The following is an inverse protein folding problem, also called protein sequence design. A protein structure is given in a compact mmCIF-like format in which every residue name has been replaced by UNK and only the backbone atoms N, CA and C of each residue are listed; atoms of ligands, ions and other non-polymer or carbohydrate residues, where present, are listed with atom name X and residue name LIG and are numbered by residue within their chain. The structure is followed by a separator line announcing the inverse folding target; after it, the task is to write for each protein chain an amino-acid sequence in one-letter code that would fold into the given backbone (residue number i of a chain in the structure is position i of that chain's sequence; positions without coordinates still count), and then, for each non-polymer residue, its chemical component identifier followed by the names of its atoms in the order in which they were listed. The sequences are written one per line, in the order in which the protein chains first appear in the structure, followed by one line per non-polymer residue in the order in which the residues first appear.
data_IF_226659346309
#
_entry.id   IF_226659346309
#
_cell.length_a   1.000
_cell.length_b   1.000
_cell.length_c   1.000
_cell.angle_alpha   90.00
_cell.angle_beta   90.00
_cell.angle_gamma   90.00
#
_symmetry.space_group_name_H-M   'P 1'
#
loop_
_entity.id
_entity.type
_entity.pdbx_description
1 polymer ?
#
# COMPACT_ATOMS: atom_id res chain seq x y z
N UNK A 1 -26.18 38.77 -26.30
CA UNK A 1 -24.96 37.62 -27.02
C UNK A 1 -25.77 36.09 -26.42
N UNK A 2 -25.81 35.37 -27.85
CA UNK A 2 -26.24 33.94 -27.59
C UNK A 2 -25.08 33.21 -26.71
N UNK A 3 -25.45 32.09 -26.29
CA UNK A 3 -24.69 31.25 -25.50
C UNK A 3 -24.64 30.63 -26.13
N UNK A 4 -23.21 30.11 -26.22
CA UNK A 4 -23.11 28.73 -27.19
C UNK A 4 -22.61 27.82 -26.69
N UNK A 5 -24.08 27.05 -27.00
CA UNK A 5 -23.82 25.76 -26.28
C UNK A 5 -22.81 24.59 -26.68
N UNK A 6 -22.17 23.69 -25.94
CA UNK A 6 -21.40 22.91 -25.59
C UNK A 6 -21.47 21.71 -26.28
N UNK A 7 -21.03 22.23 -27.73
CA UNK A 7 -21.09 20.49 -28.50
C UNK A 7 -20.53 19.48 -27.77
N UNK A 8 -21.82 18.29 -27.04
CA UNK A 8 -20.82 17.39 -26.84
C UNK A 8 -20.49 16.41 -27.79
N UNK A 9 -19.10 16.21 -27.81
CA UNK A 9 -18.31 14.89 -29.13
C UNK A 9 -18.69 13.97 -28.55
N UNK A 10 -19.43 13.35 -29.12
CA UNK A 10 -19.66 11.81 -29.43
C UNK A 10 -18.71 11.11 -30.45
N UNK A 11 -17.64 10.54 -29.53
CA UNK A 11 -16.85 9.88 -29.94
C UNK A 11 -17.29 8.81 -30.59
N UNK A 12 -17.34 8.27 -31.65
CA UNK A 12 -18.11 7.27 -32.20
C UNK A 12 -16.83 6.53 -33.00
N UNK A 13 -16.39 5.57 -31.94
CA UNK A 13 -15.00 4.15 -32.35
C UNK A 13 -15.89 3.64 -33.41
N UNK A 14 -15.37 3.32 -34.67
CA UNK A 14 -15.78 2.55 -35.29
C UNK A 14 -14.01 1.42 -35.05
N UNK A 15 -15.03 0.17 -34.67
CA UNK A 15 -13.69 -1.18 -34.09
C UNK A 15 -12.96 -1.07 -35.61
N UNK A 16 -11.92 -1.20 -35.86
CA UNK A 16 -10.76 -1.86 -36.62
C UNK A 16 -10.28 -3.12 -35.92
N UNK A 17 -10.20 -4.44 -36.55
CA UNK A 17 -9.90 -5.75 -36.11
C UNK A 17 -8.36 -5.68 -35.08
N UNK A 18 -7.64 -4.86 -35.40
CA UNK A 18 -6.83 -4.55 -34.25
C UNK A 18 -7.44 -4.22 -32.82
N UNK A 19 -8.40 -3.09 -32.92
CA UNK A 19 -8.99 -3.06 -31.92
C UNK A 19 -10.02 -3.62 -31.25
N UNK A 20 -10.72 -4.83 -32.15
CA UNK A 20 -11.63 -5.94 -31.47
C UNK A 20 -11.17 -6.46 -30.31
N UNK A 21 -9.56 -7.01 -30.75
CA UNK A 21 -8.91 -8.19 -29.92
C UNK A 21 -8.04 -7.00 -29.00
N UNK A 22 -7.97 -6.08 -29.37
CA UNK A 22 -7.30 -5.51 -28.04
C UNK A 22 -8.34 -4.89 -26.94
N UNK A 23 -9.99 -5.34 -27.42
CA UNK A 23 -10.88 -4.96 -26.31
C UNK A 23 -11.22 -5.92 -25.96
N UNK A 24 -11.19 -6.89 -26.67
CA UNK A 24 -11.24 -8.51 -25.77
C UNK A 24 -10.35 -9.01 -24.74
N UNK A 25 -9.07 -8.71 -25.37
CA UNK A 25 -8.06 -8.77 -24.20
C UNK A 25 -8.32 -7.82 -22.42
N UNK A 26 -8.48 -6.52 -22.93
CA UNK A 26 -8.87 -5.95 -21.38
C UNK A 26 -10.11 -6.55 -21.14
N UNK A 27 -11.00 -7.21 -21.75
CA UNK A 27 -12.29 -7.10 -20.86
C UNK A 27 -11.68 -8.79 -20.16
N UNK A 28 -10.94 -9.66 -20.88
CA UNK A 28 -10.52 -10.05 -19.81
C UNK A 28 -9.68 -10.31 -18.92
N UNK A 29 -8.93 -9.20 -19.08
CA UNK A 29 -8.08 -8.90 -17.82
C UNK A 29 -8.75 -8.35 -16.73
N UNK A 30 -9.91 -7.61 -16.88
CA UNK A 30 -10.93 -6.65 -16.22
C UNK A 30 -11.50 -8.15 -15.10
N UNK A 31 -12.04 -8.99 -16.28
CA UNK A 31 -12.96 -10.39 -15.28
C UNK A 31 -11.97 -11.25 -15.10
N UNK A 32 -10.12 -11.26 -14.79
CA UNK A 32 -9.57 -11.26 -14.43
C UNK A 32 -9.16 -11.31 -12.91
N UNK A 33 -9.40 -9.85 -13.25
CA UNK A 33 -8.92 -8.79 -12.30
C UNK A 33 -9.86 -8.98 -11.02
N UNK A 34 -10.96 -9.52 -11.36
CA UNK A 34 -12.35 -9.12 -10.49
C UNK A 34 -12.64 -10.20 -9.67
N UNK A 35 -11.59 -11.46 -10.50
CA UNK A 35 -11.68 -12.86 -9.39
C UNK A 35 -10.53 -12.92 -8.69
N UNK A 36 -9.17 -11.81 -9.17
CA UNK A 36 -8.12 -11.51 -8.14
C UNK A 36 -8.55 -11.05 -6.67
N UNK A 37 -9.45 -10.41 -6.95
CA UNK A 37 -9.96 -9.21 -5.74
C UNK A 37 -10.68 -9.99 -5.07
N UNK A 38 -11.50 -10.62 -5.44
CA UNK A 38 -12.29 -11.21 -4.80
C UNK A 38 -11.66 -12.35 -4.11
N UNK A 39 -10.64 -13.52 -4.45
CA UNK A 39 -10.47 -14.11 -3.64
C UNK A 39 -9.78 -13.86 -2.52
N UNK A 40 -8.76 -12.19 -3.04
CA UNK A 40 -8.23 -11.55 -1.62
C UNK A 40 -9.12 -11.34 -0.67
N UNK A 41 -10.18 -10.65 -1.27
CA UNK A 41 -11.32 -10.28 -0.16
C UNK A 41 -11.69 -11.21 1.11
N UNK A 42 -12.18 -12.08 0.38
CA UNK A 42 -12.94 -13.18 1.17
C UNK A 42 -11.74 -13.80 2.55
N UNK A 43 -10.66 -13.68 1.82
CA UNK A 43 -9.66 -13.81 3.52
C UNK A 43 -9.60 -12.63 4.33
N UNK A 44 -9.10 -11.43 3.72
CA UNK A 44 -9.08 -10.63 4.59
C UNK A 44 -10.64 -9.75 4.94
N UNK A 45 -11.80 -10.26 4.94
CA UNK A 45 -12.88 -9.66 5.52
C UNK A 45 -12.93 -11.15 6.76
N UNK A 46 -12.51 -12.01 7.16
CA UNK A 46 -12.04 -12.97 8.56
C UNK A 46 -10.75 -11.99 9.59
N UNK A 47 -10.35 -11.09 9.20
CA UNK A 47 -9.26 -10.37 10.32
C UNK A 47 -9.74 -8.96 10.25
N UNK A 48 -10.41 -8.70 11.41
CA UNK A 48 -11.15 -6.96 11.23
C UNK A 48 -10.18 -6.27 11.35
N UNK A 49 -8.80 -6.74 12.49
CA UNK A 49 -7.65 -5.88 12.36
C UNK A 49 -6.57 -5.80 11.57
N UNK A 50 -6.22 -5.21 10.27
CA UNK A 50 -5.55 -5.50 9.47
C UNK A 50 -4.18 -3.95 9.19
N UNK A 51 -3.21 -4.28 8.84
CA UNK A 51 -1.99 -3.13 9.29
C UNK A 51 -1.63 -3.85 7.62
N UNK A 52 -0.83 -2.69 7.03
CA UNK A 52 -0.07 -3.41 5.61
C UNK A 52 1.21 -2.63 5.99
N UNK A 53 2.89 -2.86 5.64
CA UNK A 53 3.86 -3.02 5.64
C UNK A 53 4.17 -2.75 4.35
N UNK A 54 5.04 -1.38 3.87
CA UNK A 54 5.53 -1.29 2.88
C UNK A 54 6.90 -0.67 3.25
N UNK A 55 8.05 -0.92 2.12
CA UNK A 55 9.57 -0.83 2.24
C UNK A 55 10.07 -1.33 1.40
N UNK A 56 11.50 -1.41 1.08
CA UNK A 56 12.59 -2.07 -0.06
C UNK A 56 12.24 -3.37 -0.11
N UNK A 57 12.50 -3.69 -0.92
CA UNK A 57 12.50 -5.54 -1.58
C UNK A 57 14.26 -5.61 -1.77
N UNK A 58 15.05 -4.83 -1.32
CA UNK A 58 16.44 -5.21 -1.48
C UNK A 58 16.91 -5.35 0.23
N UNK A 59 17.83 -6.17 0.12
CA UNK A 59 18.51 -6.88 1.48
C UNK A 59 20.01 -5.41 1.07
N UNK A 60 19.98 -4.81 1.49
CA UNK A 60 21.56 -3.82 1.64
C UNK A 60 21.76 -3.85 3.01
N UNK A 61 23.09 -3.58 3.23
CA UNK A 61 23.18 -3.54 4.92
C UNK A 61 23.26 -2.78 5.62
N UNK A 62 23.12 -1.18 4.96
CA UNK A 62 22.24 0.22 5.46
C UNK A 62 20.65 -0.33 5.84
N UNK A 63 19.76 -1.44 5.67
CA UNK A 63 18.85 -1.56 6.01
C UNK A 63 18.69 -2.38 6.62
N UNK A 64 19.74 -3.51 7.62
CA UNK A 64 19.50 -4.41 8.53
C UNK A 64 18.79 -3.86 9.86
N UNK A 65 19.09 -2.66 10.45
CA UNK A 65 18.39 -2.22 11.35
C UNK A 65 16.57 -1.99 11.02
N UNK A 66 16.48 -1.76 9.68
CA UNK A 66 14.64 -1.36 9.73
C UNK A 66 14.25 -2.75 8.95
N UNK A 67 15.35 -4.10 9.03
CA UNK A 67 14.46 -5.41 8.74
C UNK A 67 14.30 -5.90 10.55
N UNK A 68 15.03 -5.25 11.35
CA UNK A 68 14.84 -6.01 12.59
C UNK A 68 13.41 -5.24 13.34
N UNK A 69 13.79 -4.13 13.01
CA UNK A 69 12.69 -3.10 14.06
C UNK A 69 10.85 -3.33 12.83
N UNK A 70 11.82 -4.09 11.53
CA UNK A 70 10.18 -3.81 11.21
C UNK A 70 9.69 -5.52 11.43
N UNK A 71 10.32 -6.51 11.84
CA UNK A 71 10.35 -7.51 12.21
C UNK A 71 10.00 -7.81 13.43
N UNK A 72 9.80 -6.63 14.57
CA UNK A 72 9.95 -6.31 16.03
C UNK A 72 8.46 -5.79 15.72
N UNK A 73 8.15 -4.57 15.52
CA UNK A 73 6.97 -3.94 14.88
C UNK A 73 5.81 -5.07 14.65
N UNK A 74 6.10 -6.16 13.38
CA UNK A 74 5.41 -6.49 12.73
C UNK A 74 4.65 -7.74 13.90
N UNK A 75 5.64 -8.31 14.81
CA UNK A 75 5.47 -9.26 15.91
C UNK A 75 4.51 -8.71 17.06
N UNK A 76 4.79 -7.55 17.74
CA UNK A 76 3.96 -6.97 18.42
C UNK A 76 2.57 -6.75 18.13
N UNK A 77 2.33 -6.27 16.36
CA UNK A 77 1.04 -5.93 15.81
C UNK A 77 0.32 -7.33 15.90
N UNK A 78 0.79 -7.93 15.49
CA UNK A 78 0.21 -9.97 15.62
C UNK A 78 0.27 -10.11 16.82
N UNK A 79 0.78 -9.72 18.02
CA UNK A 79 -0.42 -10.24 18.99
C UNK A 79 -1.07 -9.04 19.75
N UNK A 80 -1.18 -8.13 19.06
CA UNK A 80 -2.30 -7.34 19.45
C UNK A 80 -3.57 -7.86 18.32
N UNK A 81 -3.85 -8.65 17.92
CA UNK A 81 -4.40 -9.31 16.97
C UNK A 81 -4.94 -8.97 15.44
N UNK A 82 -3.24 -7.92 14.94
CA UNK A 82 -3.35 -7.39 13.58
C UNK A 82 -2.67 -8.22 12.13
N UNK A 83 -3.65 -8.63 11.32
CA UNK A 83 -3.44 -9.36 10.38
C UNK A 83 -2.20 -8.40 9.70
N UNK A 84 -0.75 -9.06 9.50
CA UNK A 84 -0.02 -8.24 8.59
C UNK A 84 0.17 -8.12 7.65
N UNK A 85 -0.54 -7.43 6.37
CA UNK A 85 0.23 -7.90 5.10
C UNK A 85 0.79 -7.08 4.27
N UNK A 86 1.61 -7.67 3.72
CA UNK A 86 2.82 -7.36 3.14
C UNK A 86 3.10 -7.47 1.84
N UNK A 87 3.71 -6.97 0.34
CA UNK A 87 3.70 -7.39 -0.78
C UNK A 87 4.54 -8.74 -0.92
N UNK A 88 4.71 -9.62 0.25
CA UNK A 88 5.37 -10.78 -0.50
C UNK A 88 6.35 -11.44 -0.59
N UNK A 89 7.39 -10.57 -1.04
CA UNK A 89 8.56 -10.42 -1.33
C UNK A 89 9.46 -10.52 -0.07
N UNK A 90 11.09 -10.26 -0.71
CA UNK A 90 11.92 -10.24 0.25
C UNK A 90 12.38 -8.88 0.89
N UNK A 91 13.27 -8.61 2.03
CA UNK A 91 13.74 -6.89 2.29
C UNK A 91 12.70 -7.13 3.46
N UNK A 92 12.41 -5.63 3.41
CA UNK A 92 11.28 -5.32 4.67
C UNK A 92 9.81 -5.88 4.24
N UNK A 93 9.86 -6.45 3.25
CA UNK A 93 8.46 -7.45 3.23
C UNK A 93 8.48 -8.90 3.82
N UNK A 94 9.82 -9.46 3.94
CA UNK A 94 9.92 -10.92 4.47
C UNK A 94 10.22 -10.79 5.80
N UNK A 95 10.56 -9.40 6.73
CA UNK A 95 10.81 -9.30 8.13
C UNK A 95 9.86 -8.96 8.61
N UNK A 96 8.45 -8.45 8.07
CA UNK A 96 7.18 -8.05 8.35
C UNK A 96 6.50 -9.31 8.84
N UNK A 97 6.44 -9.94 7.45
CA UNK A 97 5.85 -11.59 7.85
C UNK A 97 6.45 -12.77 8.54
N UNK A 98 7.84 -12.19 8.22
CA UNK A 98 8.45 -13.42 9.45
C UNK A 98 8.15 -12.99 10.76
N UNK A 99 7.84 -12.01 11.13
CA UNK A 99 7.95 -10.81 12.60
C UNK A 99 6.66 -11.30 13.08
N UNK A 100 5.20 -11.25 12.23
CA UNK A 100 4.11 -11.69 12.24
C UNK A 100 3.52 -13.34 12.06
N UNK A 101 4.45 -14.00 11.33
CA UNK A 101 4.40 -15.58 11.72
C UNK A 101 4.85 -15.82 12.72
N UNK A 102 6.09 -15.91 13.16
CA UNK A 102 6.84 -15.86 14.54
C UNK A 102 6.05 -15.78 16.01
N UNK A 103 5.20 -14.66 15.78
CA UNK A 103 4.47 -14.26 16.77
C UNK A 103 3.24 -14.84 16.82
N UNK A 104 2.86 -16.27 15.85
CA UNK A 104 1.67 -17.10 15.78
C UNK A 104 0.23 -16.43 15.18
N UNK A 105 0.62 -14.99 14.83
CA UNK A 105 -0.57 -14.77 13.94
C UNK A 105 -0.70 -14.73 12.72
N UNK A 106 -1.32 -13.81 11.83
CA UNK A 106 -1.67 -13.74 10.61
C UNK A 106 -0.82 -12.68 10.14
N UNK A 107 -0.05 -13.83 9.05
CA UNK A 107 1.14 -13.17 7.66
C UNK A 107 0.81 -13.26 6.19
N UNK A 108 0.14 -12.13 5.60
CA UNK A 108 0.02 -11.81 4.29
C UNK A 108 0.47 -11.40 3.52
N UNK A 109 0.86 -12.24 2.26
CA UNK A 109 1.81 -12.14 0.93
C UNK A 109 0.59 -11.65 0.25
N UNK A 110 0.95 -10.66 -0.58
CA UNK A 110 0.18 -9.88 -1.87
C UNK A 110 1.14 -9.75 -2.88
N UNK A 111 1.64 -11.02 -3.26
CA UNK A 111 2.55 -10.99 -4.60
C UNK A 111 2.11 -10.53 -5.99
N UNK A 112 3.33 -10.27 -6.71
CA UNK A 112 2.76 -9.79 -7.96
C UNK A 112 3.70 -10.30 -9.37
N UNK A 113 3.10 -11.39 -10.16
CA UNK A 113 3.87 -11.45 -11.13
C UNK A 113 4.50 -10.88 -11.79
N UNK A 114 6.14 -11.13 -11.83
CA UNK A 114 6.78 -10.10 -12.73
C UNK A 114 7.88 -11.43 -13.65
N UNK A 115 8.32 -10.75 -14.69
CA UNK A 115 9.22 -11.08 -15.47
C UNK A 115 10.52 -11.83 -15.17
N UNK A 116 10.87 -11.38 -13.87
CA UNK A 116 12.17 -12.15 -13.49
C UNK A 116 11.39 -12.20 -12.02
N UNK A 117 10.93 -13.78 -11.67
CA UNK A 117 10.36 -14.30 -10.45
C UNK A 117 11.49 -13.54 -9.37
N UNK A 118 10.62 -13.43 -8.44
CA UNK A 118 10.81 -12.81 -6.83
C UNK A 118 10.00 -14.36 -6.15
N UNK A 119 10.60 -14.91 -5.74
CA UNK A 119 10.17 -16.18 -4.73
C UNK A 119 9.64 -15.51 -3.50
N UNK A 120 8.10 -15.96 -3.39
CA UNK A 120 7.65 -15.46 -2.28
C UNK A 120 8.19 -15.62 -1.47
N UNK A 121 8.19 -15.00 0.17
CA UNK A 121 9.06 -15.29 1.46
C UNK A 121 8.36 -16.09 1.81
N UNK A 122 8.76 -17.32 2.86
CA UNK A 122 8.33 -18.77 3.40
C UNK A 122 7.13 -18.15 4.58
N UNK A 123 7.47 -16.93 5.11
CA UNK A 123 6.55 -16.35 6.12
C UNK A 123 5.39 -15.88 6.29
N UNK A 124 4.35 -16.40 5.21
CA UNK A 124 3.50 -16.22 5.05
C UNK A 124 2.26 -17.30 5.52
N UNK A 125 1.22 -17.10 6.41
CA UNK A 125 -0.13 -18.04 6.42
C UNK A 125 -1.32 -18.13 4.48
N UNK A 126 -1.01 -16.76 4.35
CA UNK A 126 -1.58 -16.63 3.36
C UNK A 126 -0.68 -16.13 2.44
N UNK A 127 -0.64 -16.46 0.91
CA UNK A 127 -0.18 -15.85 -0.01
C UNK A 127 -1.19 -15.78 -1.45
N UNK A 128 -1.33 -14.58 -2.03
CA UNK A 128 -1.82 -14.16 -3.42
C UNK A 128 -0.67 -13.66 -4.53
N UNK A 129 -0.79 -14.85 -5.77
CA UNK A 129 -0.12 -13.92 -6.82
C UNK A 129 -1.11 -12.91 -7.88
N UNK A 130 -1.13 -11.99 -7.80
CA UNK A 130 -1.72 -11.00 -9.16
C UNK A 130 -0.99 -11.22 -10.09
N UNK A 131 -1.88 -10.95 -10.79
CA UNK A 131 -1.26 -10.79 -12.45
C UNK A 131 -1.23 -9.24 -12.52
N UNK A 132 -1.75 -7.82 -11.99
CA UNK A 132 -2.23 -6.97 -12.38
C UNK A 132 -1.84 -5.95 -11.23
N UNK A 133 -0.73 -5.43 -11.59
CA UNK A 133 -0.26 -3.98 -10.30
C UNK A 133 -1.64 -3.21 -9.99
N UNK A 134 -2.84 -2.95 -10.59
CA UNK A 134 -3.96 -2.10 -10.35
C UNK A 134 -4.74 -2.76 -9.25
N UNK A 135 -4.80 -4.02 -9.27
CA UNK A 135 -5.52 -5.26 -8.49
C UNK A 135 -5.02 -5.38 -7.18
N UNK A 136 -3.92 -5.78 -7.66
CA UNK A 136 -2.90 -5.67 -6.11
C UNK A 136 -2.88 -4.29 -5.75
N UNK A 137 -2.54 -3.35 -5.84
CA UNK A 137 -2.85 -1.85 -5.00
C UNK A 137 -4.08 -1.66 -4.67
N UNK A 138 -5.16 -1.97 -5.00
CA UNK A 138 -6.42 -1.50 -4.53
C UNK A 138 -6.38 -2.85 -3.73
N UNK A 139 -6.25 -3.88 -3.62
CA UNK A 139 -6.33 -4.57 -2.04
C UNK A 139 -5.75 -4.17 -0.96
N UNK A 140 -4.21 -3.78 -1.28
CA UNK A 140 -3.43 -3.57 -0.44
C UNK A 140 -3.78 -2.03 0.34
N UNK A 141 -4.83 -1.23 -0.55
CA UNK A 141 -4.95 0.22 -0.44
C UNK A 141 -6.47 -0.44 0.51
N UNK A 142 -7.62 -0.69 0.09
CA UNK A 142 -8.69 -0.34 0.62
C UNK A 142 -9.09 -1.17 1.82
N UNK A 143 -8.10 -2.16 2.24
CA UNK A 143 -8.69 -2.98 3.37
C UNK A 143 -7.56 -2.67 4.81
N UNK A 144 -6.99 -2.13 4.74
CA UNK A 144 -6.16 -1.78 5.65
C UNK A 144 -6.29 -0.75 6.90
N UNK A 145 -6.33 -1.02 7.72
CA UNK A 145 -6.44 0.15 9.10
C UNK A 145 -5.50 1.19 9.20
N UNK A 146 -4.28 0.69 9.01
CA UNK A 146 -2.88 1.47 9.51
C UNK A 146 -2.35 0.88 8.05
N UNK A 147 -1.38 1.80 7.69
CA UNK A 147 -0.22 1.68 6.79
C UNK A 147 1.02 2.49 7.52
N UNK A 148 2.22 0.84 7.26
CA UNK A 148 3.46 1.48 7.56
C UNK A 148 4.62 1.67 6.53
N UNK A 149 5.35 2.41 6.52
CA UNK A 149 6.72 2.99 5.43
C UNK A 149 7.96 3.00 5.68
N UNK A 150 8.41 1.71 5.90
CA UNK A 150 9.79 2.01 5.74
C UNK A 150 10.64 2.38 4.66
N UNK A 151 11.48 2.27 5.07
CA UNK A 151 12.72 3.04 3.46
C UNK A 151 12.50 2.12 2.56
N UNK A 152 12.34 2.63 1.47
CA UNK A 152 11.78 2.36 -0.08
C UNK A 152 12.30 2.93 -1.19
N UNK A 153 12.50 1.72 -2.47
CA UNK A 153 12.01 2.89 -3.67
C UNK A 153 10.98 3.58 -4.39
N UNK A 154 11.00 3.56 -5.88
CA UNK A 154 9.67 4.65 -6.09
C UNK A 154 8.81 3.50 -6.24
N UNK A 155 8.29 1.80 -6.09
CA UNK A 155 7.14 1.22 -5.72
C UNK A 155 6.93 1.57 -3.99
N UNK A 156 7.99 1.75 -2.73
CA UNK A 156 7.15 2.78 -2.08
C UNK A 156 6.30 3.50 -2.24
N UNK A 157 7.13 4.66 -2.63
CA UNK A 157 6.93 6.11 -3.09
C UNK A 157 5.01 6.21 -3.19
N UNK A 158 5.06 5.17 -4.75
CA UNK A 158 3.77 4.87 -5.06
C UNK A 158 2.58 4.13 -4.35
N UNK A 159 2.92 3.74 -3.39
CA UNK A 159 1.62 3.26 -2.50
C UNK A 159 1.82 4.70 -1.20
N UNK A 160 2.62 5.36 -1.17
CA UNK A 160 2.69 6.16 -0.09
C UNK A 160 1.35 7.16 -0.92
N UNK A 161 2.16 7.75 -1.99
CA UNK A 161 1.46 8.84 -2.52
C UNK A 161 0.29 8.70 -2.80
N UNK A 162 -0.33 7.53 -3.47
CA UNK A 162 -1.53 7.06 -3.48
C UNK A 162 -2.81 7.57 -2.49
N UNK A 163 -2.08 6.71 -1.09
CA UNK A 163 -2.61 6.97 -0.09
C UNK A 163 -2.96 8.17 0.48
N UNK A 164 -2.15 8.73 0.32
CA UNK A 164 -2.38 10.39 0.71
C UNK A 164 -3.17 10.86 -0.04
N UNK A 165 -3.20 10.71 -1.37
CA UNK A 165 -3.72 11.74 -2.16
C UNK A 165 -5.53 10.94 -1.97
N UNK A 166 -5.90 9.54 -1.61
CA UNK A 166 -7.24 9.11 -1.14
C UNK A 166 -7.40 9.28 -0.04
N UNK A 167 -6.98 10.08 0.92
CA UNK A 167 -7.65 10.14 2.36
C UNK A 167 -7.29 11.93 2.36
N UNK A 168 -6.51 12.88 1.68
CA UNK A 168 -6.58 14.37 1.30
C UNK A 168 -7.85 14.38 0.25
N UNK A 169 -8.39 13.35 -0.72
CA UNK A 169 -9.35 13.61 -1.20
C UNK A 169 -10.89 13.07 -0.40
N UNK A 170 -10.62 12.21 0.71
CA UNK A 170 -11.79 11.90 1.38
C UNK A 170 -12.11 10.94 0.57
N UNK A 171 -11.33 10.03 0.23
CA UNK A 171 -11.77 8.55 -0.89
C UNK A 171 -11.41 7.39 0.31
N UNK A 172 -11.06 7.50 1.65
CA UNK A 172 -11.01 6.64 2.20
C UNK A 172 -10.93 7.34 3.78
N UNK A 173 -11.70 6.32 4.60
CA UNK A 173 -11.28 7.38 6.20
C UNK A 173 -10.22 7.49 6.45
N UNK A 174 -10.52 8.52 7.56
CA UNK A 174 -9.32 8.81 8.25
C UNK A 174 -8.56 7.41 8.71
N UNK A 175 -7.19 7.76 8.10
CA UNK A 175 -6.29 6.07 8.44
C UNK A 175 -5.12 6.63 9.23
N UNK A 176 -4.10 5.80 9.98
CA UNK A 176 -2.81 6.47 10.54
C UNK A 176 -1.77 5.50 9.27
N UNK A 177 -1.28 6.59 8.98
CA UNK A 177 -0.15 6.30 8.23
C UNK A 177 1.36 6.88 8.58
N UNK A 178 2.07 6.00 9.28
CA UNK A 178 3.94 5.74 9.31
C UNK A 178 4.41 6.02 8.77
N UNK A 179 5.42 6.75 8.71
CA UNK A 179 6.94 6.75 8.17
C UNK A 179 8.07 6.44 9.35
N UNK A 180 8.05 5.18 9.07
CA UNK A 180 9.14 4.65 10.10
C UNK A 180 10.41 5.09 9.56
N UNK A 181 11.87 5.46 10.18
CA UNK A 181 12.61 5.73 10.26
C UNK A 181 13.30 7.32 9.39
N UNK A 182 13.39 8.20 10.78
CA UNK A 182 13.10 9.94 10.30
C UNK A 182 14.44 10.19 9.54
N UNK A 183 15.55 9.40 9.42
CA UNK A 183 16.74 9.59 8.80
C UNK A 183 16.49 9.61 7.32
N UNK A 184 15.88 8.29 6.87
CA UNK A 184 14.82 8.84 5.49
C UNK A 184 13.92 9.65 4.95
N UNK A 185 12.92 9.88 5.62
CA UNK A 185 11.88 10.54 5.68
C UNK A 185 11.86 11.95 6.03
N UNK A 186 12.58 12.55 6.46
CA UNK A 186 12.49 13.93 6.86
C UNK A 186 12.63 14.54 5.47
N UNK A 187 13.57 14.07 4.48
CA UNK A 187 13.48 14.60 2.98
C UNK A 187 12.25 14.82 2.96
N UNK A 188 11.50 13.98 2.98
CA UNK A 188 10.01 13.52 2.08
C UNK A 188 9.02 14.82 2.81
N UNK A 189 9.52 14.96 4.18
CA UNK A 189 8.40 15.81 5.11
C UNK A 189 8.64 17.00 4.65
N UNK A 190 10.62 17.42 3.94
CA UNK A 190 10.51 18.96 3.98
C UNK A 190 10.09 18.91 2.52
N UNK A 191 10.40 18.38 1.96
CA UNK A 191 9.49 18.36 0.50
C UNK A 191 8.08 18.60 0.42
N UNK A 192 7.17 17.94 1.08
CA UNK A 192 5.98 18.10 1.36
C UNK A 192 5.73 19.21 2.01
N UNK A 193 6.28 20.11 2.41
CA UNK A 193 6.30 21.62 3.51
C UNK A 193 6.93 22.91 2.83
N UNK A 194 7.75 22.31 2.20
CA UNK A 194 8.71 23.91 1.46
C UNK A 194 7.84 23.65 -0.22
N UNK A 195 7.92 22.49 -0.66
CA UNK A 195 7.41 22.37 -2.42
C UNK A 195 5.86 22.31 -2.79
N UNK A 196 4.74 21.63 -1.60
CA UNK A 196 3.85 21.37 -1.85
C UNK A 196 2.89 22.68 -1.36
N UNK A 197 2.82 22.39 0.42
CA UNK A 197 2.48 23.44 1.56
C UNK A 197 2.53 24.59 0.72
N UNK A 198 3.76 25.64 0.85
CA UNK A 198 4.28 26.77 1.14
C UNK A 198 3.62 27.32 -0.97
N UNK A 199 3.76 26.72 -1.90
CA UNK A 199 3.66 27.00 -2.91
C UNK A 199 1.95 26.85 -3.41
N UNK A 200 1.00 26.06 -2.28
CA UNK A 200 -0.15 25.99 -2.48
C UNK A 200 -0.95 24.86 -3.46
N UNK A 201 0.20 23.28 -3.43
CA UNK A 201 -0.50 22.68 -4.28
C UNK A 201 -1.08 21.35 -3.17
N UNK A 202 -0.89 21.88 -1.68
CA UNK A 202 -1.68 21.14 -0.82
C UNK A 202 -2.46 22.21 0.21
N UNK A 203 -3.17 21.63 0.65
CA UNK A 203 -3.87 22.81 1.61
C UNK A 203 -3.28 22.64 3.20
N UNK A 204 -3.15 23.54 4.04
CA UNK A 204 -2.83 23.21 5.83
C UNK A 204 -4.17 22.37 6.23
N UNK A 205 -2.57 21.16 6.83
CA UNK A 205 -3.27 20.25 7.70
C UNK A 205 -3.31 18.62 6.61
N UNK A 206 -2.76 19.07 5.30
CA UNK A 206 -2.56 17.87 4.50
C UNK A 206 -0.98 17.43 4.53
N UNK A 207 -0.14 18.16 5.48
CA UNK A 207 1.34 17.93 5.54
C UNK A 207 0.99 16.69 7.00
N UNK A 208 0.09 16.79 8.10
CA UNK A 208 0.02 16.03 8.79
C UNK A 208 -0.74 14.49 8.87
N UNK A 209 -0.80 14.80 7.61
CA UNK A 209 -1.58 13.01 6.90
C UNK A 209 -0.92 11.93 7.45
N UNK A 210 0.61 11.96 7.77
CA UNK A 210 1.63 10.95 8.50
C UNK A 210 2.09 11.56 9.42
N UNK A 211 2.69 10.53 10.41
CA UNK A 211 3.54 10.61 11.36
C UNK A 211 4.95 10.14 11.02
N UNK A 212 6.00 10.53 11.58
CA UNK A 212 7.27 10.21 11.20
C UNK A 212 8.12 9.49 12.75
N UNK A 213 8.33 8.11 12.93
CA UNK A 213 9.07 7.72 13.90
C UNK A 213 9.91 7.17 13.96
N UNK A 214 11.20 6.44 14.77
CA UNK A 214 12.22 5.81 14.80
C UNK A 214 11.67 5.11 15.78
N UNK A 215 10.78 4.97 16.62
CA UNK A 215 10.84 3.93 17.58
C UNK A 215 9.60 3.07 17.55
N UNK A 216 9.30 1.91 17.96
CA UNK A 216 8.46 0.46 17.77
C UNK A 216 7.40 0.59 18.32
N UNK A 217 7.67 1.25 19.83
CA UNK A 217 6.15 0.70 20.63
C UNK A 217 5.45 2.17 20.55
N UNK A 218 5.66 3.10 19.93
CA UNK A 218 5.18 4.21 19.19
C UNK A 218 4.60 3.82 18.33
N UNK A 219 5.24 3.85 17.07
CA UNK A 219 4.56 2.94 16.15
C UNK A 219 3.16 2.25 16.20
N UNK A 220 3.77 1.44 16.96
CA UNK A 220 2.41 0.27 17.73
C UNK A 220 1.50 0.96 18.33
N UNK A 221 1.31 2.15 19.05
CA UNK A 221 0.78 3.16 19.27
C UNK A 221 -0.08 3.63 18.75
N UNK A 222 1.05 4.62 17.79
CA UNK A 222 -0.11 5.18 16.37
C UNK A 222 -1.30 4.26 16.04
N UNK A 223 -0.80 2.82 15.68
CA UNK A 223 -1.71 2.43 15.06
C UNK A 223 -2.93 1.58 15.78
N UNK A 224 -2.62 1.44 16.78
CA UNK A 224 -3.90 1.00 17.89
C UNK A 224 -4.56 2.04 17.96
N UNK A 225 -4.01 3.48 18.46
CA UNK A 225 -5.32 4.57 18.45
C UNK A 225 -6.01 5.02 17.62
N UNK A 226 -5.72 4.74 16.09
CA UNK A 226 -6.24 4.79 14.94
C UNK A 226 -7.19 4.03 15.20
N UNK A 227 -7.35 2.53 15.59
CA UNK A 227 -8.26 1.77 15.21
C UNK A 227 -9.45 2.01 15.97
N UNK A 228 -9.35 2.66 17.35
CA UNK A 228 -10.38 3.10 18.38
C UNK A 228 -11.27 4.51 18.52
N UNK A 229 -11.20 5.11 16.92
CA UNK A 229 -11.35 6.20 16.45
C UNK A 229 -12.31 6.06 15.13
#
# INVERSE_FOLDING_TARGET
MPVKRKQKIRVVWSPSRRMSIRRGRAKKRLLQSDSEFDAAMKVLDRYPKRVTVFGSARNLPHNELYREQAYELSYKLAKDGYAVISGGGPGIMAASNKGAYEAGGVSIGFNIRLPHEQEPNPHVTHSFEFQYFFTRKVTMTFYSHAYIYFPGGFGTLDELTEILTLEQTKKMPPLRIVLFGSEFWNGFADFVRQHLLETGYISPGDEDLFVITDDVDEALHLVNTGYDS
#
